data_IF_395315705369
#
_entry.id   IF_395315705369
#
_cell.length_a   1.000
_cell.length_b   1.000
_cell.length_c   1.000
_cell.angle_alpha   90.00
_cell.angle_beta   90.00
_cell.angle_gamma   90.00
#
_symmetry.space_group_name_H-M   'P 1'
#
loop_
_entity.id
_entity.type
_entity.pdbx_description
1 polymer ?
#
# COMPACT_ATOMS: atom_id res chain seq x y z
N UNK A 1 5.66 -11.83 14.34
CA UNK A 1 5.29 -10.29 13.60
C UNK A 1 3.49 -10.39 13.84
N UNK A 2 3.30 -8.85 13.89
CA UNK A 2 2.24 -8.50 14.08
C UNK A 2 1.23 -8.05 12.47
N UNK A 3 0.58 -9.27 12.34
CA UNK A 3 0.07 -9.18 10.81
C UNK A 3 -1.34 -8.24 11.69
N UNK A 4 -1.61 -7.15 10.87
CA UNK A 4 -3.74 -6.54 10.69
C UNK A 4 -4.07 -7.03 9.89
N UNK A 5 -4.31 -8.16 9.23
CA UNK A 5 -5.05 -8.41 8.08
C UNK A 5 -4.29 -9.42 7.76
N UNK A 6 -5.56 -10.48 7.47
CA UNK A 6 -5.92 -11.92 6.83
C UNK A 6 -5.78 -11.88 5.57
N UNK A 7 -5.59 -13.13 4.61
CA UNK A 7 -5.62 -13.67 3.31
C UNK A 7 -7.10 -13.19 3.42
N UNK A 8 -8.02 -13.53 3.65
CA UNK A 8 -9.69 -14.09 3.71
C UNK A 8 -9.89 -12.36 3.49
N UNK A 9 -9.26 -11.70 4.35
CA UNK A 9 -9.72 -9.98 4.22
C UNK A 9 -9.63 -9.25 2.89
N UNK A 10 -7.97 -9.54 2.01
CA UNK A 10 -7.93 -9.67 1.04
C UNK A 10 -8.65 -9.98 -0.53
N UNK A 11 -8.53 -11.60 -0.10
CA UNK A 11 -9.82 -11.99 -0.98
C UNK A 11 -10.98 -11.32 -1.34
N UNK A 12 -11.86 -10.80 0.10
CA UNK A 12 -13.38 -9.85 -0.23
C UNK A 12 -13.17 -9.01 -0.86
N UNK A 13 -11.87 -8.03 -0.38
CA UNK A 13 -11.56 -7.11 -1.43
C UNK A 13 -11.35 -7.02 -2.94
N UNK A 14 -10.66 -7.96 -3.13
CA UNK A 14 -10.47 -8.70 -4.88
C UNK A 14 -11.69 -9.45 -5.33
N UNK A 15 -12.54 -9.69 -4.70
CA UNK A 15 -13.69 -10.19 -5.55
C UNK A 15 -13.42 -11.19 -6.14
N UNK A 16 -12.15 -12.52 -5.59
CA UNK A 16 -11.85 -13.61 -6.32
C UNK A 16 -10.79 -14.42 -4.66
N UNK A 17 -10.95 -15.62 -4.90
CA UNK A 17 -9.78 -16.47 -4.08
C UNK A 17 -8.65 -16.07 -4.73
N UNK A 18 -7.54 -16.04 -3.86
CA UNK A 18 -5.94 -16.23 -3.88
C UNK A 18 -5.70 -17.80 -4.67
N UNK A 19 -4.54 -17.76 -5.51
CA UNK A 19 -4.25 -18.98 -5.30
C UNK A 19 -2.90 -19.29 -4.71
N UNK A 20 -2.38 -20.54 -4.59
CA UNK A 20 -1.60 -21.01 -3.64
C UNK A 20 -0.32 -20.25 -3.49
N UNK A 21 0.26 -19.70 -4.67
CA UNK A 21 1.46 -19.02 -4.60
C UNK A 21 1.26 -17.60 -4.59
N UNK A 22 -0.06 -16.96 -5.03
CA UNK A 22 -0.54 -15.42 -4.39
C UNK A 22 -0.57 -15.97 -2.92
N UNK A 23 -1.07 -16.22 -2.22
CA UNK A 23 -1.13 -16.48 -1.06
C UNK A 23 0.22 -16.36 -0.16
N UNK A 24 1.16 -16.84 -0.84
CA UNK A 24 2.35 -17.13 -0.19
C UNK A 24 2.65 -15.28 -0.28
N UNK A 25 2.99 -14.76 -1.30
CA UNK A 25 3.48 -13.59 -1.51
C UNK A 25 2.78 -12.52 -0.73
N UNK A 26 1.30 -12.57 -0.73
CA UNK A 26 0.12 -11.78 0.32
C UNK A 26 0.42 -12.04 1.83
N UNK A 27 1.10 -13.19 2.46
CA UNK A 27 1.58 -13.04 3.65
C UNK A 27 3.34 -12.51 3.83
N UNK A 28 3.82 -12.38 2.87
CA UNK A 28 5.58 -11.56 2.93
C UNK A 28 4.81 -9.84 2.65
N UNK A 29 3.96 -9.79 1.68
CA UNK A 29 3.49 -8.00 1.41
C UNK A 29 2.13 -7.66 2.56
N UNK A 30 1.87 -8.80 3.63
CA UNK A 30 0.81 -8.16 4.74
C UNK A 30 2.37 -8.08 6.16
N UNK A 31 3.07 -8.56 5.78
CA UNK A 31 4.30 -8.48 7.08
C UNK A 31 4.91 -7.05 6.72
N UNK A 32 5.63 -6.88 5.45
CA UNK A 32 6.08 -5.59 4.85
C UNK A 32 5.37 -4.63 5.17
N UNK A 33 3.67 -4.81 4.81
CA UNK A 33 3.06 -3.77 4.92
C UNK A 33 2.94 -3.22 6.73
N UNK A 34 2.94 -4.20 7.81
CA UNK A 34 2.91 -4.09 8.81
C UNK A 34 3.78 -2.64 9.62
N UNK A 35 5.15 -3.54 8.80
CA UNK A 35 6.38 -2.77 9.25
C UNK A 35 6.42 -1.04 8.80
N UNK A 36 5.86 -1.19 7.42
CA UNK A 36 5.57 0.60 7.13
C UNK A 36 4.84 1.88 7.85
N UNK A 37 3.73 0.58 8.41
CA UNK A 37 2.48 1.53 8.75
C UNK A 37 3.16 1.71 10.12
N UNK A 38 3.82 0.47 11.00
CA UNK A 38 4.01 1.04 12.31
C UNK A 38 5.41 2.16 11.78
N UNK A 39 6.37 2.44 11.21
CA UNK A 39 6.83 3.56 10.62
C UNK A 39 6.43 4.61 10.86
N UNK A 40 4.91 4.84 10.27
CA UNK A 40 4.77 5.97 9.85
C UNK A 40 3.62 6.26 11.45
N UNK A 41 3.14 5.41 11.64
CA UNK A 41 2.91 6.26 13.24
C UNK A 41 2.26 4.70 14.17
N UNK A 42 2.69 4.03 14.73
CA UNK A 42 2.31 3.04 16.02
C UNK A 42 1.12 3.21 16.63
N UNK A 43 0.84 4.19 16.91
CA UNK A 43 -0.55 4.88 17.79
C UNK A 43 -2.11 4.70 16.72
N UNK A 44 -1.58 4.23 16.06
CA UNK A 44 -2.76 4.31 15.00
C UNK A 44 -3.72 3.32 15.16
N UNK A 45 -5.15 3.49 15.30
CA UNK A 45 -6.33 2.40 15.65
C UNK A 45 -6.36 1.47 15.15
N UNK A 46 -6.56 0.30 15.40
CA UNK A 46 -6.43 -1.16 14.43
C UNK A 46 -7.30 -1.00 13.60
N UNK A 47 -8.06 -0.65 13.80
CA UNK A 47 -9.25 -0.79 12.07
C UNK A 47 -8.53 0.23 10.92
N UNK A 48 -7.91 1.32 11.48
CA UNK A 48 -7.19 2.26 10.11
C UNK A 48 -5.70 1.86 9.64
N UNK A 49 -4.81 0.63 10.77
CA UNK A 49 -3.55 -0.54 10.11
C UNK A 49 -4.76 -1.26 9.15
N UNK A 50 -5.59 -1.72 9.40
CA UNK A 50 -6.16 -2.99 8.74
C UNK A 50 -6.47 -2.58 7.37
N UNK A 51 -7.44 -1.86 7.28
CA UNK A 51 -7.87 -0.74 6.36
C UNK A 51 -6.54 -0.15 5.55
N UNK A 52 -5.55 0.28 5.68
CA UNK A 52 -4.46 0.51 5.37
C UNK A 52 -3.75 -0.78 4.54
N UNK A 53 -3.40 -1.66 5.62
CA UNK A 53 -2.68 -3.10 5.06
C UNK A 53 -3.52 -3.68 3.77
N UNK A 54 -4.84 -3.32 4.24
CA UNK A 54 -5.66 -4.55 2.86
C UNK A 54 -5.78 -3.50 1.66
N UNK A 55 -5.60 -2.16 1.93
CA UNK A 55 -5.61 -1.14 0.64
C UNK A 55 -3.89 -2.00 -0.44
N UNK A 56 -3.24 -1.36 0.29
CA UNK A 56 -1.78 -1.63 -0.17
C UNK A 56 -1.44 -3.15 -0.60
N UNK A 57 -1.74 -3.90 0.31
CA UNK A 57 -1.56 -5.25 -0.31
C UNK A 57 -2.24 -5.45 -1.76
N UNK A 58 -4.10 -5.13 -1.49
CA UNK A 58 -4.86 -5.55 -2.84
C UNK A 58 -4.39 -4.93 -4.08
N UNK A 59 -3.49 -3.66 -3.60
CA UNK A 59 -3.29 -3.04 -4.67
C UNK A 59 -2.23 -3.42 -5.50
N UNK A 60 -0.77 -4.26 -4.93
CA UNK A 60 0.49 -5.26 -4.78
C UNK A 60 0.01 -5.99 -5.66
N UNK A 61 -0.94 -6.66 -5.28
CA UNK A 61 -1.70 -7.69 -5.85
C UNK A 61 -2.18 -7.77 -7.35
N UNK A 62 -3.01 -6.60 -7.44
CA UNK A 62 -3.59 -5.89 -8.15
C UNK A 62 -3.02 -5.28 -10.01
N UNK A 63 -1.73 -4.82 -8.95
CA UNK A 63 -0.77 -4.53 -10.10
C UNK A 63 0.42 -5.25 -10.63
N UNK A 64 0.62 -6.77 -10.17
CA UNK A 64 1.50 -8.00 -10.62
C UNK A 64 0.19 -8.22 -11.96
N UNK A 65 0.65 -7.73 -12.92
CA UNK A 65 0.23 -7.84 -14.23
C UNK A 65 1.06 -8.57 -15.04
N UNK A 66 0.84 -9.65 -15.40
CA UNK A 66 1.49 -10.81 -15.91
C UNK A 66 2.84 -10.39 -17.18
N UNK A 67 4.15 -10.50 -17.11
CA UNK A 67 4.57 -9.73 -17.85
C UNK A 67 5.45 -8.39 -17.59
N UNK A 68 5.21 -7.52 -16.66
CA UNK A 68 5.53 -6.60 -16.26
C UNK A 68 6.80 -6.99 -15.13
N UNK A 69 7.86 -6.52 -15.54
CA UNK A 69 9.38 -6.24 -14.72
C UNK A 69 8.81 -5.47 -13.64
N UNK A 70 9.07 -6.27 -12.36
CA UNK A 70 9.07 -5.66 -11.09
C UNK A 70 10.02 -4.49 -11.01
N UNK A 71 9.76 -3.28 -10.34
CA UNK A 71 10.04 -2.04 -10.37
C UNK A 71 9.35 -0.95 -11.70
N UNK A 72 8.76 -1.65 -12.59
CA UNK A 72 8.16 -0.66 -13.65
C UNK A 72 7.20 0.33 -13.33
N UNK A 73 7.78 1.43 -13.71
CA UNK A 73 6.36 2.13 -13.64
C UNK A 73 5.49 3.04 -14.78
N UNK A 74 6.02 2.41 -16.18
CA UNK A 74 5.62 2.76 -17.02
C UNK A 74 5.63 1.10 -18.53
N UNK A 75 4.95 1.08 -19.14
CA UNK A 75 4.58 -0.39 -19.73
C UNK A 75 4.18 0.14 -21.51
N UNK A 76 4.56 -0.31 -22.47
CA UNK A 76 4.01 -0.17 -23.61
C UNK A 76 3.88 -1.38 -24.36
N UNK A 77 2.92 -1.92 -24.80
CA UNK A 77 2.94 -3.53 -25.72
C UNK A 77 2.30 -2.88 -26.90
N UNK A 78 2.95 -3.48 -28.26
CA UNK A 78 2.71 -2.91 -29.57
C UNK A 78 2.72 -4.35 -30.35
N UNK A 79 1.66 -4.52 -30.89
CA UNK A 79 1.56 -6.12 -31.69
C UNK A 79 0.42 -5.03 -32.61
N UNK A 80 0.90 -6.15 -34.60
CA UNK A 80 -0.07 -5.77 -35.98
C UNK A 80 0.41 -4.26 -35.77
N UNK A 81 0.67 -3.59 -36.06
CA UNK A 81 0.57 -1.58 -35.83
C UNK A 81 -0.20 -1.12 -34.78
N UNK A 82 -0.48 -1.50 -33.31
CA UNK A 82 -1.54 -1.15 -32.68
C UNK A 82 -0.50 -1.27 -31.12
N UNK A 83 -0.18 -0.10 -30.85
CA UNK A 83 0.19 0.37 -29.26
C UNK A 83 -0.49 0.82 -28.60
N UNK A 84 -0.17 -0.16 -27.08
CA UNK A 84 -1.23 0.42 -25.61
C UNK A 84 0.16 0.70 -24.59
N UNK A 85 -0.16 2.31 -24.30
CA UNK A 85 1.04 2.55 -23.41
C UNK A 85 0.24 2.71 -22.20
N UNK A 86 0.61 2.20 -21.20
CA UNK A 86 -0.32 2.35 -19.52
C UNK A 86 1.41 3.02 -18.69
N UNK A 87 0.86 3.99 -17.66
CA UNK A 87 1.52 4.95 -16.69
C UNK A 87 0.95 3.70 -15.31
N UNK A 88 1.68 3.19 -14.72
CA UNK A 88 1.07 3.18 -12.99
C UNK A 88 1.55 4.32 -12.23
N UNK A 89 -0.29 5.07 -12.09
CA UNK A 89 -0.15 6.24 -11.80
C UNK A 89 -0.05 6.00 -9.62
N UNK A 90 1.23 6.06 -9.08
CA UNK A 90 1.43 6.27 -7.81
C UNK A 90 2.57 5.24 -7.12
N UNK A 91 3.25 4.13 -8.12
CA UNK A 91 3.63 3.51 -7.33
C UNK A 91 4.42 2.67 -9.06
N UNK A 92 5.49 1.67 -8.44
CA UNK A 92 6.14 0.69 -8.82
C UNK A 92 5.45 -0.77 -8.74
N UNK A 93 5.70 -1.67 -10.29
CA UNK A 93 4.98 -2.70 -10.35
C UNK A 93 5.81 -3.84 -8.75
N UNK A 94 4.78 -4.38 -7.76
CA UNK A 94 5.46 -5.43 -7.04
C UNK A 94 6.00 -4.66 -5.75
N UNK A 95 6.38 -3.49 -5.88
CA UNK A 95 6.58 -2.28 -4.54
C UNK A 95 5.18 -1.97 -3.30
N UNK A 96 5.49 -2.13 -2.50
CA UNK A 96 3.75 -1.52 -1.31
C UNK A 96 4.34 -0.01 -1.15
N UNK A 97 3.36 0.77 -1.94
CA UNK A 97 3.14 2.45 -1.52
C UNK A 97 1.82 2.70 -0.59
N UNK A 98 2.35 3.82 0.34
CA UNK A 98 1.38 4.50 1.00
C UNK A 98 0.73 5.30 0.22
N UNK A 99 -0.60 5.60 -0.30
CA UNK A 99 -1.89 6.90 -0.70
C UNK A 99 -1.52 8.00 0.52
N UNK A 100 -1.82 9.21 -0.76
CA UNK A 100 -1.95 10.33 0.26
C UNK A 100 -2.95 10.03 1.44
N UNK A 101 -4.07 9.70 1.14
CA UNK A 101 -5.26 9.43 1.64
C UNK A 101 -4.69 8.27 3.56
N UNK A 102 -4.23 7.45 2.77
CA UNK A 102 -3.95 6.44 3.72
C UNK A 102 -2.99 6.80 5.14
N UNK A 103 -1.78 7.98 3.93
CA UNK A 103 -0.88 8.83 5.34
C UNK A 103 -1.85 9.24 6.06
N UNK A 104 -2.75 10.34 5.40
CA UNK A 104 -3.86 11.10 6.22
C UNK A 104 -4.53 10.58 6.89
N UNK A 105 -5.10 9.01 6.84
CA UNK A 105 -5.79 8.44 7.81
C UNK A 105 -5.27 7.83 8.79
N UNK A 106 -3.72 7.05 8.91
CA UNK A 106 -2.67 7.53 9.76
C UNK A 106 -2.16 8.58 10.53
N UNK A 107 -3.02 9.84 10.55
CA UNK A 107 -2.86 10.65 10.82
C UNK A 107 -2.03 11.30 10.88
N UNK A 108 -0.91 11.31 9.50
CA UNK A 108 0.12 12.36 9.15
C UNK A 108 0.16 13.54 8.47
N UNK A 109 0.00 14.21 9.08
CA UNK A 109 -0.02 15.61 9.15
C UNK A 109 0.88 16.07 7.91
N UNK A 110 0.51 16.32 6.23
CA UNK A 110 1.14 16.39 5.02
C UNK A 110 1.82 17.88 5.26
N UNK A 111 2.53 18.20 6.24
CA UNK A 111 2.91 19.92 6.07
C UNK A 111 4.68 19.72 6.12
N UNK A 112 5.02 19.44 4.97
CA UNK A 112 6.39 19.62 4.67
C UNK A 112 6.65 20.94 4.38
N UNK A 113 7.14 21.69 5.40
CA UNK A 113 8.01 22.78 5.59
C UNK A 113 7.53 23.97 6.42
N UNK A 114 6.25 23.44 7.08
CA UNK A 114 5.68 24.45 8.16
C UNK A 114 5.34 23.78 9.64
N UNK A 115 6.01 23.82 10.52
CA UNK A 115 5.69 23.51 11.86
C UNK A 115 5.50 24.44 12.15
N UNK A 116 4.46 24.99 13.41
CA UNK A 116 3.48 25.61 14.20
C UNK A 116 4.07 25.31 15.15
N UNK A 117 4.85 26.50 16.02
CA UNK A 117 5.11 26.27 17.22
C UNK A 117 4.42 25.85 18.44
N UNK A 118 3.31 25.80 18.15
CA UNK A 118 2.08 25.58 18.90
C UNK A 118 1.73 24.41 18.63
N UNK A 119 1.73 23.47 17.53
CA UNK A 119 1.57 22.02 17.47
C UNK A 119 2.41 21.47 18.28
N UNK A 120 3.59 21.47 18.57
CA UNK A 120 4.64 21.18 19.38
C UNK A 120 3.89 21.08 21.14
N UNK A 121 3.96 22.07 21.53
CA UNK A 121 3.49 22.52 22.58
C UNK A 121 1.73 21.68 23.45
N UNK A 122 1.13 21.21 22.15
CA UNK A 122 -0.10 20.30 22.45
C UNK A 122 0.32 18.39 22.46
N UNK A 123 1.47 18.02 22.04
CA UNK A 123 1.91 16.73 21.88
C UNK A 123 3.12 16.24 23.15
N UNK A 124 3.65 17.58 23.63
CA UNK A 124 4.52 17.21 24.60
C UNK A 124 3.36 17.01 26.17
N UNK A 125 2.11 16.87 26.00
CA UNK A 125 0.98 16.76 27.34
C UNK A 125 0.05 15.58 27.02
N UNK A 126 0.59 14.40 26.70
CA UNK A 126 0.11 12.95 25.98
C UNK A 126 0.94 11.79 25.98
#
# INVERSE_FOLDING_TARGET
>A
MSTYAINGDIEDRLGRTLSDTEGVTCQSLLEEAAVIIDGINEDATSETKKLVSIRMVSRAIGCSSDGVPMGATQGSMAALGYSQSWTMSGGTTGELYISKIERQMLGQKLKIGFSSPLEDLVNDKR
#
